data_IF_503444446078
#
_entry.id   IF_503444446078
#
_cell.length_a   1.000
_cell.length_b   1.000
_cell.length_c   1.000
_cell.angle_alpha   90.00
_cell.angle_beta   90.00
_cell.angle_gamma   90.00
#
_symmetry.space_group_name_H-M   'P 1'
#
loop_
_entity.id
_entity.type
_entity.pdbx_description
1 polymer ?
#
# COMPACT_ATOMS: atom_id res chain seq x y z
N UNK A 1 7.23 -33.99 44.22
CA UNK A 1 7.96 -33.98 43.25
C UNK A 1 7.87 -34.10 41.49
N UNK A 2 6.44 -34.79 41.61
CA UNK A 2 5.62 -34.92 40.24
C UNK A 2 5.11 -33.50 40.23
N UNK A 3 4.12 -33.21 41.13
CA UNK A 3 3.33 -31.54 41.11
C UNK A 3 4.10 -30.54 40.58
N UNK A 4 5.69 -30.37 41.16
CA UNK A 4 6.66 -29.77 41.30
C UNK A 4 6.81 -29.58 39.80
N UNK A 5 7.03 -30.46 39.12
CA UNK A 5 7.30 -30.48 37.55
C UNK A 5 6.24 -29.91 36.69
N UNK A 6 5.06 -30.20 36.80
CA UNK A 6 3.94 -30.04 36.14
C UNK A 6 3.80 -28.31 36.39
N UNK A 7 3.76 -27.85 37.60
CA UNK A 7 3.89 -26.82 37.91
C UNK A 7 4.78 -25.87 37.12
N UNK A 8 6.10 -26.48 36.77
CA UNK A 8 7.16 -25.75 36.11
C UNK A 8 6.57 -25.44 34.61
N UNK A 9 6.48 -26.72 33.80
CA UNK A 9 6.20 -27.11 32.31
C UNK A 9 4.53 -26.17 32.21
N UNK A 10 4.11 -25.76 33.41
CA UNK A 10 2.62 -25.16 33.13
C UNK A 10 3.02 -23.62 32.79
N UNK A 11 4.08 -23.05 33.63
CA UNK A 11 4.43 -21.91 33.52
C UNK A 11 5.37 -21.43 32.09
N UNK A 12 6.14 -22.20 31.55
CA UNK A 12 6.62 -22.50 30.50
C UNK A 12 5.40 -21.88 29.41
N UNK A 13 4.34 -22.63 29.21
CA UNK A 13 3.12 -22.83 28.17
C UNK A 13 3.02 -20.87 28.35
N UNK A 14 2.70 -20.48 28.88
CA UNK A 14 2.31 -19.02 29.34
C UNK A 14 3.48 -18.14 28.86
N UNK A 15 4.43 -18.29 28.46
CA UNK A 15 5.38 -17.08 28.04
C UNK A 15 5.94 -17.31 26.36
N UNK A 16 4.77 -17.58 25.77
CA UNK A 16 5.09 -17.44 24.17
C UNK A 16 3.72 -16.60 24.20
N UNK A 17 4.02 -14.69 24.15
CA UNK A 17 3.26 -13.76 23.54
C UNK A 17 3.28 -13.68 22.04
N UNK A 18 2.35 -14.80 21.37
CA UNK A 18 2.91 -14.78 20.10
C UNK A 18 1.42 -13.48 19.96
N UNK A 19 1.93 -12.39 19.54
CA UNK A 19 0.94 -11.50 19.38
C UNK A 19 0.75 -11.94 17.25
N UNK A 20 -0.50 -12.28 17.00
CA UNK A 20 -0.59 -12.84 15.79
C UNK A 20 -0.68 -10.81 14.69
N UNK A 21 0.65 -10.92 13.86
CA UNK A 21 0.87 -9.96 13.61
C UNK A 21 -0.04 -9.95 12.20
N UNK A 22 -1.33 -8.88 12.76
CA UNK A 22 -2.25 -8.73 11.54
C UNK A 22 -3.82 -9.05 12.29
N UNK A 23 -3.84 -8.70 13.43
CA UNK A 23 -4.88 -8.48 14.29
C UNK A 23 -4.75 -6.96 15.06
N UNK A 24 -4.15 -5.88 14.48
CA UNK A 24 -4.10 -4.50 14.05
C UNK A 24 -5.77 -4.45 14.02
N UNK A 25 -6.47 -4.13 15.29
CA UNK A 25 -7.87 -3.52 15.20
C UNK A 25 -7.57 -2.08 14.28
N UNK A 26 -7.97 -2.22 12.78
CA UNK A 26 -8.64 -1.15 11.97
C UNK A 26 -8.34 0.19 13.10
N UNK A 27 -7.75 0.80 13.73
CA UNK A 27 -7.78 1.76 14.20
C UNK A 27 -8.66 2.59 13.43
N UNK A 28 -9.86 3.06 14.15
CA UNK A 28 -10.97 3.67 13.70
C UNK A 28 -10.61 5.13 13.41
N UNK A 29 -10.18 5.34 11.98
CA UNK A 29 -10.09 6.59 11.23
C UNK A 29 -10.10 7.88 12.02
N UNK A 30 -9.86 8.45 12.36
CA UNK A 30 -9.71 10.29 12.44
C UNK A 30 -10.82 11.39 11.61
N UNK A 31 -11.09 9.92 10.59
CA UNK A 31 -11.99 11.21 9.72
C UNK A 31 -12.72 10.53 9.23
N UNK A 32 -14.24 11.26 9.01
CA UNK A 32 -15.24 10.21 8.51
C UNK A 32 -15.79 10.47 7.14
N UNK A 33 -14.99 11.05 6.44
CA UNK A 33 -15.48 11.07 4.63
C UNK A 33 -14.03 11.51 3.90
N UNK A 34 -13.86 11.25 2.60
CA UNK A 34 -12.73 11.27 1.76
C UNK A 34 -13.20 11.26 0.01
N UNK A 35 -12.74 12.25 -0.66
CA UNK A 35 -13.19 11.99 -1.84
C UNK A 35 -11.84 11.54 -2.47
N UNK A 36 -12.03 10.61 -3.81
CA UNK A 36 -10.64 10.08 -4.04
C UNK A 36 -10.51 10.72 -5.81
N UNK A 37 -10.30 11.57 -6.42
CA UNK A 37 -9.74 12.18 -7.99
C UNK A 37 -8.89 10.96 -8.28
N UNK A 38 -8.95 10.56 -9.24
CA UNK A 38 -8.18 9.65 -10.20
C UNK A 38 -7.48 10.74 -11.86
N UNK A 39 -6.84 10.95 -12.67
CA UNK A 39 -6.33 11.52 -12.85
C UNK A 39 -4.73 10.60 -13.78
N UNK A 40 -5.48 9.78 -15.17
CA UNK A 40 -4.43 9.25 -15.87
C UNK A 40 -3.35 8.04 -14.97
N UNK A 41 -4.28 7.37 -14.26
CA UNK A 41 -4.00 6.02 -13.34
C UNK A 41 -5.27 5.27 -13.54
N UNK A 42 -4.85 3.89 -13.28
CA UNK A 42 -5.72 2.96 -13.15
C UNK A 42 -6.68 2.35 -12.50
N UNK A 43 -7.97 2.36 -12.85
CA UNK A 43 -9.25 2.30 -11.82
C UNK A 43 -9.27 1.45 -10.89
N UNK A 44 -8.05 0.35 -10.73
CA UNK A 44 -8.13 -0.92 -9.93
C UNK A 44 -7.62 0.33 -8.37
N UNK A 45 -6.42 0.96 -8.74
CA UNK A 45 -6.03 1.85 -7.07
C UNK A 45 -7.33 2.52 -6.58
N UNK A 46 -7.99 3.06 -7.28
CA UNK A 46 -9.59 3.33 -7.06
C UNK A 46 -10.37 2.36 -6.31
N UNK A 47 -10.89 1.58 -6.81
CA UNK A 47 -11.45 0.17 -6.02
C UNK A 47 -10.83 -0.38 -4.66
N UNK A 48 -9.36 -0.65 -5.20
CA UNK A 48 -8.58 -0.77 -3.59
C UNK A 48 -8.65 0.16 -2.73
N UNK A 49 -8.41 1.29 -2.72
CA UNK A 49 -8.53 2.32 -2.03
C UNK A 49 -10.24 2.54 -1.44
N UNK A 50 -10.86 2.79 -1.91
CA UNK A 50 -12.29 2.77 -1.87
C UNK A 50 -12.78 1.65 -0.70
N UNK A 51 -12.40 0.41 -0.89
CA UNK A 51 -12.21 -1.36 -0.33
C UNK A 51 -12.23 -0.67 1.12
N UNK A 52 -10.30 -0.01 1.25
CA UNK A 52 -9.38 -0.04 2.46
C UNK A 52 -10.20 1.37 3.31
N UNK A 53 -11.10 2.13 2.67
CA UNK A 53 -11.47 3.31 3.47
C UNK A 53 -12.95 2.91 4.36
N UNK A 54 -13.49 2.41 3.53
CA UNK A 54 -15.02 1.48 3.78
C UNK A 54 -14.74 0.65 5.44
N UNK A 55 -13.55 -0.43 4.78
CA UNK A 55 -13.38 -1.29 5.82
C UNK A 55 -12.66 -0.61 7.30
N UNK A 56 -12.63 0.59 7.12
CA UNK A 56 -12.13 1.65 8.33
C UNK A 56 -13.37 2.40 8.90
N UNK A 57 -14.15 2.21 8.57
CA UNK A 57 -15.31 3.30 8.58
C UNK A 57 -15.17 4.66 8.31
N UNK A 58 -14.77 4.58 6.82
CA UNK A 58 -14.52 5.98 6.25
C UNK A 58 -15.38 6.02 4.83
N UNK A 59 -16.10 7.22 4.88
CA UNK A 59 -17.01 7.23 3.53
C UNK A 59 -16.09 7.67 2.50
N UNK A 60 -16.05 6.57 1.67
CA UNK A 60 -15.59 7.40 0.06
C UNK A 60 -16.85 8.31 -0.56
N UNK A 61 -16.79 9.72 -0.77
CA UNK A 61 -17.77 10.15 -1.46
C UNK A 61 -17.48 10.29 -3.16
N UNK A 62 -18.90 10.57 -3.85
CA UNK A 62 -19.09 11.20 -5.26
C UNK A 62 -18.67 12.39 -5.45
N UNK A 63 -18.04 13.23 -4.30
CA UNK A 63 -18.57 14.65 -4.60
C UNK A 63 -17.42 15.04 -3.70
N UNK A 64 -16.42 16.16 -4.48
CA UNK A 64 -15.22 16.92 -3.14
C UNK A 64 -15.89 17.98 -1.87
N UNK A 65 -17.09 18.11 -2.69
CA UNK A 65 -17.84 19.25 -1.76
C UNK A 65 -18.34 18.58 -0.19
N UNK A 66 -18.92 17.39 -1.03
CA UNK A 66 -19.29 16.33 0.83
C UNK A 66 -17.90 15.59 1.59
N UNK A 67 -16.87 15.73 0.93
CA UNK A 67 -15.65 15.43 1.57
C UNK A 67 -14.95 15.91 2.52
N UNK A 68 -14.05 15.43 3.93
CA UNK A 68 -12.97 16.58 5.07
C UNK A 68 -12.34 16.12 3.80
N UNK A 69 -11.67 15.72 3.38
CA UNK A 69 -10.59 15.63 2.46
C UNK A 69 -10.59 15.07 1.24
N UNK A 70 -9.84 15.69 0.13
CA UNK A 70 -9.50 14.83 -0.79
C UNK A 70 -8.80 15.10 -1.70
N UNK A 71 -8.39 13.50 -2.05
CA UNK A 71 -7.09 12.86 -2.62
C UNK A 71 -6.86 12.67 -4.02
N UNK A 72 -5.82 13.64 -4.92
CA UNK A 72 -5.52 13.82 -5.80
C UNK A 72 -4.86 12.41 -6.22
N UNK A 73 -4.87 11.77 -7.39
CA UNK A 73 -3.85 10.60 -7.52
C UNK A 73 -3.43 10.98 -9.02
N UNK A 74 -2.15 10.98 -9.64
CA UNK A 74 -2.30 11.41 -11.15
C UNK A 74 -1.11 10.63 -11.28
N UNK A 75 -0.59 10.75 -12.63
CA UNK A 75 0.56 10.73 -13.80
C UNK A 75 0.96 9.30 -13.12
N UNK A 76 0.38 7.97 -13.37
CA UNK A 76 0.81 6.91 -13.59
C UNK A 76 2.12 6.76 -14.43
N UNK A 77 3.12 6.15 -13.56
CA UNK A 77 4.37 5.90 -14.55
C UNK A 77 5.07 4.42 -14.56
N UNK A 78 5.08 3.42 -15.37
CA UNK A 78 5.77 2.81 -15.81
C UNK A 78 7.34 2.04 -16.32
N UNK A 79 8.45 1.94 -15.39
CA UNK A 79 9.59 1.51 -16.50
C UNK A 79 9.94 0.65 -15.99
N UNK A 80 10.74 -0.01 -17.00
CA UNK A 80 11.52 -1.39 -16.97
C UNK A 80 12.90 -0.98 -17.33
N UNK A 81 13.54 -1.21 -16.41
CA UNK A 81 15.50 -1.62 -16.81
C UNK A 81 16.21 -2.66 -16.95
N UNK A 82 16.53 -2.73 -17.70
CA UNK A 82 17.66 -4.22 -17.32
C UNK A 82 19.10 -3.78 -16.28
N UNK A 83 18.64 -4.55 -15.74
CA UNK A 83 20.31 -4.79 -14.15
C UNK A 83 21.17 -5.56 -14.70
N UNK A 84 20.44 -7.05 -15.43
CA UNK A 84 22.44 -7.81 -15.43
C UNK A 84 21.64 -8.65 -16.35
N UNK A 85 22.97 -8.54 -17.56
CA UNK A 85 23.07 -9.35 -18.68
C UNK A 85 24.34 -11.15 -18.57
N UNK A 86 23.76 -12.22 -18.42
CA UNK A 86 24.61 -13.15 -18.33
C UNK A 86 25.28 -13.17 -19.72
N UNK A 87 26.36 -13.04 -19.56
CA UNK A 87 27.45 -13.59 -20.97
C UNK A 87 27.12 -14.87 -21.29
N UNK A 88 26.77 -15.25 -22.19
CA UNK A 88 26.84 -16.95 -22.82
C UNK A 88 25.05 -17.42 -22.25
N UNK A 89 24.50 -16.75 -22.00
CA UNK A 89 23.35 -17.68 -21.24
C UNK A 89 21.82 -16.69 -21.74
N UNK A 90 20.78 -17.22 -21.72
CA UNK A 90 19.52 -16.53 -22.45
C UNK A 90 18.98 -15.56 -20.80
N UNK A 91 19.52 -15.36 -20.03
CA UNK A 91 18.87 -14.81 -19.38
C UNK A 91 19.35 -13.46 -18.63
N UNK A 92 18.23 -12.76 -18.38
CA UNK A 92 18.47 -11.02 -17.93
C UNK A 92 17.45 -11.02 -17.19
N UNK A 93 18.19 -10.25 -16.21
CA UNK A 93 17.37 -9.43 -14.91
C UNK A 93 16.87 -8.40 -14.91
N UNK A 94 15.74 -7.74 -14.97
CA UNK A 94 15.22 -6.50 -14.71
C UNK A 94 14.44 -6.15 -13.35
N UNK A 95 14.65 -4.54 -13.49
CA UNK A 95 13.84 -3.82 -12.80
C UNK A 95 12.81 -3.61 -13.31
N UNK A 96 11.54 -3.89 -12.70
CA UNK A 96 10.50 -2.76 -13.26
C UNK A 96 10.14 -1.72 -11.88
N UNK A 97 9.60 -0.95 -12.30
CA UNK A 97 9.54 0.20 -11.67
C UNK A 97 7.70 0.96 -11.69
N UNK A 98 6.99 1.23 -10.99
CA UNK A 98 5.61 1.44 -11.05
C UNK A 98 5.22 2.99 -9.79
N UNK A 99 4.97 4.55 -10.38
CA UNK A 99 5.03 5.48 -9.99
C UNK A 99 3.51 5.68 -9.83
N UNK A 100 3.25 6.54 -8.72
CA UNK A 100 2.07 7.28 -9.07
C UNK A 100 2.31 8.59 -7.73
N UNK A 101 1.73 10.01 -8.49
CA UNK A 101 1.37 11.26 -7.43
C UNK A 101 0.74 11.49 -6.52
N UNK A 102 0.54 11.31 -5.61
CA UNK A 102 -0.47 12.10 -4.38
C UNK A 102 -0.36 13.15 -3.91
N UNK A 103 -1.73 14.16 -3.96
CA UNK A 103 -1.76 15.42 -3.66
C UNK A 103 -3.03 15.16 -2.71
N UNK A 104 -2.74 15.64 -1.39
CA UNK A 104 -3.77 15.96 -0.88
C UNK A 104 -4.36 17.22 0.04
N UNK A 105 -5.46 17.43 0.18
CA UNK A 105 -6.09 18.78 0.75
C UNK A 105 -7.51 18.41 1.91
N UNK A 106 -7.50 19.46 2.45
CA UNK A 106 -8.62 19.41 3.29
C UNK A 106 -9.91 19.94 2.73
N UNK A 107 -11.02 19.94 3.35
CA UNK A 107 -12.07 20.64 2.63
C UNK A 107 -12.04 22.42 3.38
N UNK A 108 -10.91 22.86 3.70
CA UNK A 108 -10.61 24.10 3.89
C UNK A 108 -9.67 24.60 2.70
N UNK A 109 -8.94 23.95 1.92
CA UNK A 109 -8.09 23.73 0.79
C UNK A 109 -6.57 24.13 1.19
N UNK A 110 -6.35 24.10 2.91
CA UNK A 110 -4.86 24.04 3.35
C UNK A 110 -4.40 22.28 2.48
N UNK A 111 -2.96 22.37 2.00
CA UNK A 111 -2.27 21.34 1.41
C UNK A 111 -1.82 20.71 2.39
N UNK A 112 -2.33 19.44 2.54
CA UNK A 112 -1.41 18.61 3.80
C UNK A 112 -0.70 17.43 2.90
N UNK A 113 -0.41 17.01 1.47
CA UNK A 113 0.25 16.53 0.77
C UNK A 113 0.64 16.91 -0.53
N UNK A 114 2.33 17.40 -0.91
CA UNK A 114 2.36 18.84 -2.05
C UNK A 114 2.60 17.49 -3.20
N UNK A 115 1.31 16.87 -3.98
CA UNK A 115 2.21 16.03 -5.01
C UNK A 115 3.74 14.92 -4.89
N UNK A 116 3.20 14.56 -3.94
CA UNK A 116 4.41 13.28 -2.90
C UNK A 116 4.39 11.78 -4.24
N UNK A 117 5.44 11.44 -4.77
CA UNK A 117 5.48 10.12 -5.24
C UNK A 117 5.80 9.43 -4.39
N UNK A 118 4.46 8.52 -5.05
CA UNK A 118 4.20 6.68 -4.38
C UNK A 118 4.80 5.51 -5.12
N UNK A 119 5.96 5.30 -4.95
CA UNK A 119 6.70 4.19 -6.08
C UNK A 119 6.68 2.58 -5.40
N UNK A 120 6.41 1.50 -5.92
CA UNK A 120 6.61 0.33 -6.06
C UNK A 120 8.27 -0.05 -7.15
N UNK A 121 8.53 -1.21 -6.76
CA UNK A 121 9.64 -1.44 -7.52
C UNK A 121 10.24 -3.24 -6.97
N UNK A 122 10.14 -3.83 -8.02
CA UNK A 122 10.32 -5.46 -8.17
C UNK A 122 11.15 -6.16 -9.55
N UNK A 123 12.31 -6.86 -8.95
CA UNK A 123 12.63 -7.37 -9.94
C UNK A 123 12.32 -8.99 -10.20
N UNK A 124 12.81 -9.16 -11.84
CA UNK A 124 12.05 -10.46 -12.33
C UNK A 124 13.49 -11.39 -13.22
N UNK A 125 13.40 -12.58 -13.68
CA UNK A 125 14.39 -13.52 -14.64
C UNK A 125 13.57 -13.26 -15.66
N UNK A 126 13.96 -12.74 -16.54
CA UNK A 126 13.36 -12.80 -18.10
C UNK A 126 14.41 -13.97 -18.25
N UNK A 127 13.56 -15.80 -19.09
CA UNK A 127 14.51 -16.08 -19.35
C UNK A 127 13.69 -16.52 -21.07
N UNK A 128 14.42 -16.33 -21.97
CA UNK A 128 14.52 -16.88 -22.95
C UNK A 128 13.85 -17.81 -23.78
N UNK A 129 14.31 -19.08 -22.97
CA UNK A 129 13.93 -20.35 -23.01
C UNK A 129 12.46 -20.24 -22.54
N UNK A 130 11.62 -19.70 -21.71
CA UNK A 130 10.38 -19.88 -21.25
C UNK A 130 9.92 -18.32 -20.72
N UNK A 131 9.85 -17.78 -22.45
CA UNK A 131 8.96 -16.62 -22.49
C UNK A 131 7.53 -16.27 -21.53
N UNK A 132 7.15 -17.41 -22.25
CA UNK A 132 5.23 -17.32 -21.79
C UNK A 132 4.87 -16.90 -20.31
N UNK A 133 6.24 -18.15 -19.16
CA UNK A 133 5.96 -17.71 -17.82
C UNK A 133 6.40 -17.02 -17.15
N UNK A 134 7.82 -16.12 -17.96
CA UNK A 134 8.54 -14.63 -17.46
C UNK A 134 7.59 -13.48 -17.54
N UNK A 135 6.90 -13.78 -18.69
CA UNK A 135 5.59 -12.78 -19.14
C UNK A 135 4.51 -12.86 -17.92
N UNK A 136 3.87 -14.13 -17.60
CA UNK A 136 2.99 -14.29 -16.95
C UNK A 136 3.73 -13.95 -15.36
N UNK A 137 4.85 -13.91 -14.87
CA UNK A 137 5.24 -13.59 -13.69
C UNK A 137 5.39 -12.03 -13.16
N UNK A 138 6.05 -11.10 -14.85
CA UNK A 138 6.23 -9.68 -14.50
C UNK A 138 4.69 -8.73 -14.29
N UNK A 139 3.44 -10.11 -15.18
CA UNK A 139 2.54 -9.13 -14.73
C UNK A 139 1.51 -9.70 -13.78
N UNK A 140 1.87 -10.70 -12.39
CA UNK A 140 1.17 -10.60 -11.02
C UNK A 140 2.23 -9.91 -10.64
N UNK A 141 3.95 -9.34 -11.10
CA UNK A 141 4.49 -8.54 -10.19
C UNK A 141 3.64 -6.78 -10.15
N UNK A 142 3.15 -6.46 -11.38
CA UNK A 142 2.52 -5.81 -11.79
C UNK A 142 1.25 -5.09 -10.80
N UNK A 143 0.65 -6.42 -10.79
CA UNK A 143 -0.40 -6.82 -9.68
C UNK A 143 -0.66 -6.11 -8.71
N UNK A 144 0.89 -6.91 -7.90
CA UNK A 144 1.30 -7.14 -6.77
C UNK A 144 1.92 -5.26 -6.40
N UNK A 145 2.36 -4.53 -7.45
CA UNK A 145 3.08 -3.50 -7.21
C UNK A 145 1.65 -2.56 -7.17
N UNK A 146 0.58 -2.99 -7.41
CA UNK A 146 -0.45 -1.92 -7.87
C UNK A 146 -1.03 -1.99 -6.07
N UNK A 147 -0.96 -2.95 -5.84
CA UNK A 147 -1.71 -3.36 -4.25
C UNK A 147 -0.70 -2.85 -3.47
N UNK A 148 0.44 -2.37 -3.49
CA UNK A 148 1.19 -2.13 -2.57
C UNK A 148 1.24 -0.36 -2.43
N UNK A 149 0.97 -0.12 -4.11
CA UNK A 149 0.84 1.82 -4.33
C UNK A 149 -0.38 1.73 -3.69
N UNK A 150 -1.69 1.47 -3.43
CA UNK A 150 -3.23 1.35 -2.67
C UNK A 150 -2.10 1.41 -1.24
N UNK A 151 -1.47 0.53 -0.62
CA UNK A 151 -1.30 -0.01 0.55
C UNK A 151 -0.66 1.23 1.29
N UNK A 152 0.50 1.99 0.47
CA UNK A 152 1.17 3.40 0.82
C UNK A 152 0.49 5.08 0.71
N UNK A 153 -0.47 4.82 0.06
CA UNK A 153 -1.21 5.81 -0.45
C UNK A 153 -2.04 5.56 0.97
N UNK A 154 -2.85 4.68 1.27
CA UNK A 154 -3.66 4.42 2.46
C UNK A 154 -2.93 4.61 3.67
N UNK A 155 -1.99 4.49 3.55
CA UNK A 155 -1.09 5.02 5.13
C UNK A 155 -0.83 6.31 4.94
N UNK A 156 -0.10 6.47 4.04
CA UNK A 156 0.08 8.59 4.03
C UNK A 156 -1.32 9.00 4.62
N UNK A 157 -1.78 8.90 3.87
CA UNK A 157 -3.25 9.89 3.93
C UNK A 157 -3.43 9.69 5.34
N UNK A 158 -3.62 8.50 6.78
CA UNK A 158 -4.15 8.49 7.27
C UNK A 158 -2.52 9.19 8.25
N UNK A 159 -1.78 9.03 8.20
CA UNK A 159 -0.40 9.35 8.69
C UNK A 159 -0.75 11.33 9.19
N UNK A 160 -0.57 11.61 7.96
CA UNK A 160 -0.89 12.67 7.85
C UNK A 160 -2.15 13.41 8.29
N UNK A 161 -3.42 13.26 8.04
CA UNK A 161 -4.79 13.51 8.88
C UNK A 161 -4.26 13.47 10.08
N UNK A 162 -3.87 12.08 11.11
CA UNK A 162 -3.64 12.35 12.37
C UNK A 162 -2.49 12.94 12.81
N UNK A 163 -1.83 13.75 11.92
CA UNK A 163 -0.46 14.34 12.62
C UNK A 163 -1.25 16.40 12.28
N UNK A 164 -1.91 16.12 11.01
CA UNK A 164 -2.85 17.43 10.82
C UNK A 164 -3.45 17.72 12.41
N UNK A 165 -4.53 16.55 12.63
CA UNK A 165 -5.46 16.85 13.73
C UNK A 165 -5.00 17.23 14.99
N UNK A 166 -3.77 16.52 15.42
CA UNK A 166 -3.19 17.01 16.67
C UNK A 166 -2.13 18.25 16.57
N UNK A 167 -1.86 18.45 15.70
CA UNK A 167 -1.50 19.92 15.50
C UNK A 167 -2.57 21.27 16.17
N UNK A 168 -3.89 20.94 15.51
CA UNK A 168 -4.96 21.68 15.17
C UNK A 168 -5.73 21.74 16.71
N UNK A 169 -5.50 21.13 18.03
CA UNK A 169 -6.01 20.47 18.98
C UNK A 169 -5.28 21.21 19.80
#
# INVERSE_FOLDING_TARGET
MRLALLSLVLCLLVGCGFQLRGTERLEALSFDSIYIELSDVDSDILRTLEKKFERSNVQVTDRSSSAQYVAFISGEGNSRRAIAHSSGQMVSEFGITRTVNLHLVNLSGDVLINKEEVLAERFYVLNAQILDSSFQEERLLLEEMQKDISEQIFRRINAIIQEYQNKTR
#
